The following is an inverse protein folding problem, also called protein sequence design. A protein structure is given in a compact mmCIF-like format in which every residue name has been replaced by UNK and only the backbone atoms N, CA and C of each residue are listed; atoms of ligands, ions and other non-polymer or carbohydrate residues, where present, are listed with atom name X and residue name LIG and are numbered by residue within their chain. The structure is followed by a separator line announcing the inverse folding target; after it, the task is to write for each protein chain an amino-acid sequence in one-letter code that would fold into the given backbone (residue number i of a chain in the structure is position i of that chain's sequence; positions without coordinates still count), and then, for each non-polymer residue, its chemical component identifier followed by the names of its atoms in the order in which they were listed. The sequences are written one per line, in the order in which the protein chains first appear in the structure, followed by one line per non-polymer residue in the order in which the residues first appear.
data_IF_726552100596
#
_entry.id   IF_726552100596
#
_cell.length_a   1.000
_cell.length_b   1.000
_cell.length_c   1.000
_cell.angle_alpha   90.00
_cell.angle_beta   90.00
_cell.angle_gamma   90.00
#
_symmetry.space_group_name_H-M   'P 1'
#
loop_
_entity.id
_entity.type
_entity.pdbx_description
1 polymer ?
#
# COMPACT_ATOMS: atom_id res chain seq x y z
N UNK A 1 2.45 -23.90 1.72
CA UNK A 1 3.11 -25.11 1.08
C UNK A 1 4.18 -24.49 0.74
N UNK A 2 4.56 -24.02 -0.23
CA UNK A 2 5.65 -23.22 -1.34
C UNK A 2 6.68 -22.33 -0.05
N UNK A 3 5.93 -21.65 0.76
CA UNK A 3 6.91 -21.29 2.02
C UNK A 3 7.38 -21.91 2.67
N UNK A 4 6.56 -23.01 3.31
CA UNK A 4 7.19 -24.20 4.22
C UNK A 4 8.40 -25.08 3.49
N UNK A 5 8.44 -24.68 2.07
CA UNK A 5 9.51 -25.65 1.24
C UNK A 5 10.86 -24.53 0.72
N UNK A 6 10.87 -23.12 0.90
CA UNK A 6 11.39 -22.00 0.32
C UNK A 6 11.29 -22.16 -0.84
N UNK A 7 10.00 -22.39 -1.39
CA UNK A 7 10.29 -22.28 -2.89
C UNK A 7 8.93 -21.02 -2.98
N UNK A 8 8.34 -20.17 -2.19
CA UNK A 8 8.08 -19.01 -2.14
C UNK A 8 8.29 -17.78 -3.32
N UNK A 9 9.81 -17.65 -3.25
CA UNK A 9 10.02 -16.31 -4.14
C UNK A 9 10.61 -17.10 -5.49
N UNK A 10 10.52 -18.56 -5.96
CA UNK A 10 10.31 -18.67 -7.25
C UNK A 10 8.83 -19.11 -7.40
N UNK A 11 7.90 -19.19 -6.92
CA UNK A 11 6.59 -19.27 -7.42
C UNK A 11 6.24 -17.80 -7.43
N UNK A 12 6.46 -16.92 -6.68
CA UNK A 12 6.36 -15.44 -6.70
C UNK A 12 6.49 -14.38 -8.25
N UNK A 13 7.90 -15.52 -8.10
CA UNK A 13 8.44 -14.89 -9.52
C UNK A 13 7.43 -15.28 -10.53
N UNK A 14 7.74 -16.33 -11.12
CA UNK A 14 6.50 -17.32 -12.09
C UNK A 14 5.45 -16.78 -12.23
N UNK A 15 5.03 -16.55 -10.99
CA UNK A 15 3.29 -15.68 -10.91
C UNK A 15 3.22 -14.13 -11.55
N UNK A 16 4.66 -13.07 -10.72
CA UNK A 16 4.55 -11.79 -11.36
C UNK A 16 4.80 -11.97 -12.93
N UNK A 17 5.62 -12.96 -12.70
CA UNK A 17 6.07 -12.82 -14.71
C UNK A 17 4.99 -12.61 -15.56
N UNK A 18 4.20 -13.80 -15.42
CA UNK A 18 2.90 -14.28 -16.37
C UNK A 18 1.67 -12.96 -16.30
N UNK A 19 1.91 -12.50 -14.71
CA UNK A 19 0.70 -11.74 -14.81
C UNK A 19 0.95 -10.28 -15.77
N UNK A 20 2.38 -9.76 -15.44
CA UNK A 20 3.22 -8.53 -16.28
C UNK A 20 3.26 -8.94 -17.90
N UNK A 21 3.39 -10.19 -18.12
CA UNK A 21 3.45 -10.62 -19.14
C UNK A 21 1.60 -10.79 -20.28
N UNK A 22 0.71 -10.77 -19.61
CA UNK A 22 0.08 -10.96 -19.97
C UNK A 22 -0.93 -9.32 -19.77
N UNK A 23 -0.67 -8.47 -19.49
CA UNK A 23 -0.95 -6.69 -18.88
C UNK A 23 -0.76 -5.98 -19.88
N UNK A 24 -1.87 -5.78 -21.01
CA UNK A 24 -1.68 -4.83 -22.03
C UNK A 24 -1.03 -3.11 -21.64
N UNK A 25 -0.70 -2.98 -19.88
CA UNK A 25 -0.24 -1.97 -19.28
C UNK A 25 -0.25 -2.00 -18.17
N UNK A 26 0.63 -0.98 -17.69
CA UNK A 26 1.21 -1.18 -16.46
C UNK A 26 -0.23 -0.52 -15.38
N UNK A 27 -0.97 0.22 -15.51
CA UNK A 27 -1.94 0.48 -14.85
C UNK A 27 -3.24 0.01 -14.51
N UNK A 28 -3.36 -1.10 -14.96
CA UNK A 28 -4.28 -2.33 -14.71
C UNK A 28 -3.69 -3.86 -14.16
N UNK A 29 -2.03 -3.81 -14.61
CA UNK A 29 -1.91 -4.17 -13.66
C UNK A 29 -1.84 -4.47 -11.94
N UNK A 30 -2.35 -6.00 -12.12
CA UNK A 30 -3.11 -6.39 -10.37
C UNK A 30 -3.99 -5.84 -9.85
N UNK A 31 -4.74 -4.82 -10.54
CA UNK A 31 -5.71 -4.61 -10.10
C UNK A 31 -7.24 -5.44 -10.66
N UNK A 32 -7.00 -6.23 -11.06
CA UNK A 32 -8.06 -7.63 -11.75
C UNK A 32 -8.29 -8.47 -10.35
N UNK A 33 -9.02 -9.50 -10.85
CA UNK A 33 -9.08 -10.46 -9.75
C UNK A 33 -8.60 -11.61 -10.06
N UNK A 34 -7.34 -11.53 -10.69
CA UNK A 34 -6.62 -12.54 -11.28
C UNK A 34 -5.84 -13.72 -10.29
N UNK A 35 -4.94 -14.52 -10.17
CA UNK A 35 -4.22 -14.82 -9.76
C UNK A 35 -3.32 -14.74 -9.00
N UNK A 36 -2.61 -13.88 -9.53
CA UNK A 36 -1.55 -13.13 -9.49
C UNK A 36 -1.69 -11.84 -8.51
N UNK A 37 -2.92 -11.03 -8.54
CA UNK A 37 -3.72 -10.33 -7.94
C UNK A 37 -3.41 -11.02 -6.36
N UNK A 38 -4.65 -12.24 -6.39
CA UNK A 38 -4.77 -12.91 -4.98
C UNK A 38 -3.43 -13.32 -4.36
N UNK A 39 -2.79 -13.54 -5.05
CA UNK A 39 -1.35 -14.00 -4.45
C UNK A 39 -0.53 -13.16 -3.66
N UNK A 40 -0.35 -11.97 -4.67
CA UNK A 40 0.26 -10.35 -3.96
C UNK A 40 -0.34 -10.20 -2.92
N UNK A 41 -2.29 -10.05 -3.02
CA UNK A 41 -2.85 -9.28 -1.75
C UNK A 41 -2.52 -10.82 -0.42
N UNK A 42 -2.15 -11.87 -0.70
CA UNK A 42 -2.16 -12.79 0.55
C UNK A 42 -1.16 -12.70 1.02
N UNK A 43 0.51 -12.13 0.20
CA UNK A 43 1.73 -12.11 0.77
C UNK A 43 1.97 -11.02 1.39
N UNK A 44 1.36 -10.16 0.92
CA UNK A 44 1.31 -8.55 1.92
C UNK A 44 0.09 -9.13 3.04
N UNK A 45 -0.55 -9.21 3.08
CA UNK A 45 -1.28 -10.08 4.54
C UNK A 45 -0.32 -10.68 5.11
N UNK A 46 0.46 -11.91 4.59
CA UNK A 46 0.78 -12.45 5.94
C UNK A 46 2.06 -11.88 6.28
N UNK A 47 2.70 -11.25 5.41
CA UNK A 47 3.81 -10.78 5.78
C UNK A 47 4.28 -9.32 6.36
N UNK A 48 3.12 -8.65 5.70
CA UNK A 48 2.99 -7.45 6.38
C UNK A 48 2.05 -6.56 7.64
N UNK A 49 0.88 -8.18 8.22
CA UNK A 49 0.10 -7.70 9.15
C UNK A 49 0.62 -6.94 10.33
N UNK A 50 1.68 -7.65 10.66
CA UNK A 50 2.38 -7.12 11.90
C UNK A 50 3.11 -5.20 11.84
N UNK A 51 3.73 -5.37 10.66
CA UNK A 51 4.13 -3.85 9.72
C UNK A 51 2.81 -3.35 10.00
N UNK A 52 2.05 -3.48 9.39
CA UNK A 52 1.00 -2.22 8.97
C UNK A 52 0.39 -2.13 10.40
N UNK A 53 -0.03 -3.07 11.31
CA UNK A 53 -0.51 -2.90 12.54
C UNK A 53 0.38 -1.95 13.34
N UNK A 54 2.01 -2.25 13.72
CA UNK A 54 2.65 -1.74 14.17
C UNK A 54 2.91 -0.35 13.91
N UNK A 55 2.85 -0.18 12.68
CA UNK A 55 2.63 1.16 11.86
C UNK A 55 1.36 2.05 11.77
N UNK A 56 0.60 1.82 11.88
CA UNK A 56 -0.88 2.56 11.94
C UNK A 56 -1.47 2.47 13.19
N UNK A 57 -1.17 1.50 13.75
CA UNK A 57 -2.32 0.93 15.34
C UNK A 57 -1.96 2.60 15.98
N UNK A 58 -0.82 3.00 16.54
CA UNK A 58 -0.82 4.64 17.13
C UNK A 58 -1.01 5.52 16.67
N UNK A 59 -1.23 5.36 15.00
CA UNK A 59 -1.61 6.70 14.37
C UNK A 59 -3.44 6.79 14.55
N UNK A 60 -4.29 5.06 14.74
CA UNK A 60 -5.96 4.93 14.41
C UNK A 60 -6.09 5.51 16.16
N UNK A 61 -5.35 5.09 16.80
CA UNK A 61 -5.95 4.45 18.21
C UNK A 61 -6.17 6.21 19.06
N UNK A 62 -5.43 7.13 18.84
CA UNK A 62 -5.73 8.46 18.94
C UNK A 62 -6.58 9.20 18.44
N UNK A 63 -7.38 8.73 16.80
CA UNK A 63 -8.44 8.68 16.29
C UNK A 63 -9.51 8.27 17.03
N UNK A 64 -9.65 6.80 17.27
CA UNK A 64 -11.10 6.50 18.07
C UNK A 64 -11.15 7.34 19.52
N UNK A 65 -10.31 7.92 20.18
CA UNK A 65 -10.31 8.25 21.61
C UNK A 65 -10.76 9.62 21.43
N UNK A 66 -10.74 9.93 20.42
CA UNK A 66 -11.25 12.17 20.45
C UNK A 66 -12.53 11.66 18.87
N UNK A 67 -13.37 11.45 19.39
CA UNK A 67 -14.54 11.84 18.57
C UNK A 67 -15.23 13.08 18.29
N UNK A 68 -14.73 14.42 19.19
CA UNK A 68 -14.83 15.94 18.95
C UNK A 68 -14.42 16.05 17.38
N UNK A 69 -13.07 16.09 17.31
CA UNK A 69 -12.10 16.38 15.55
C UNK A 69 -12.56 15.69 14.91
N UNK A 70 -13.44 16.85 14.08
CA UNK A 70 -14.18 16.81 12.51
C UNK A 70 -13.14 16.76 11.37
N UNK A 71 -12.98 16.18 10.55
CA UNK A 71 -12.33 15.52 9.10
C UNK A 71 -13.32 16.09 7.84
N UNK A 72 -14.68 16.53 7.88
CA UNK A 72 -15.58 16.47 6.99
C UNK A 72 -15.29 17.69 6.13
N UNK A 73 -14.76 17.49 4.49
CA UNK A 73 -14.27 18.51 3.83
C UNK A 73 -15.36 18.86 2.30
N UNK A 74 -16.94 17.82 2.69
CA UNK A 74 -17.81 18.25 1.71
C UNK A 74 -18.96 19.01 2.65
N UNK A 75 -19.03 20.23 1.88
CA UNK A 75 -19.54 21.61 2.26
C UNK A 75 -20.97 20.86 2.57
N UNK A 76 -21.63 19.84 2.00
CA UNK A 76 -23.11 19.29 1.62
C UNK A 76 -23.20 18.94 3.19
N UNK A 77 -22.09 18.31 3.50
CA UNK A 77 -22.22 17.12 5.02
C UNK A 77 -21.53 17.79 6.10
N UNK A 78 -21.40 19.16 5.74
CA UNK A 78 -21.18 19.80 6.89
C UNK A 78 -22.07 20.48 8.01
N UNK A 79 -21.76 19.69 9.19
CA UNK A 79 -22.83 20.14 10.36
C UNK A 79 -22.83 21.70 10.71
N UNK A 80 -23.47 22.48 11.22
CA UNK A 80 -23.80 23.97 10.90
C UNK A 80 -22.57 24.39 12.18
N UNK A 81 -22.39 23.50 13.44
CA UNK A 81 -21.57 23.75 14.27
C UNK A 81 -19.47 23.80 13.87
N UNK A 82 -19.44 22.75 12.31
CA UNK A 82 -18.37 23.09 12.30
C UNK A 82 -17.43 24.15 10.86
N UNK A 83 -16.51 24.21 11.15
CA UNK A 83 -15.49 25.06 10.70
C UNK A 83 -14.87 24.20 9.37
N UNK A 84 -15.11 24.20 8.08
CA UNK A 84 -14.19 23.59 6.82
C UNK A 84 -13.24 23.55 6.87
N UNK A 85 -12.53 25.20 7.22
CA UNK A 85 -11.46 25.31 7.18
C UNK A 85 -10.51 24.38 8.02
N UNK A 86 -11.19 24.59 9.61
CA UNK A 86 -10.04 23.79 10.57
C UNK A 86 -10.27 22.74 9.99
N UNK A 87 -11.53 21.50 9.77
CA UNK A 87 -11.56 20.44 9.41
C UNK A 87 -10.53 20.00 7.72
N UNK A 88 -10.61 21.08 7.46
CA UNK A 88 -9.21 20.82 6.35
C UNK A 88 -8.43 21.17 6.66
N UNK A 89 -7.85 21.74 7.85
CA UNK A 89 -6.32 21.64 8.36
C UNK A 89 -6.02 20.40 9.04
N UNK A 90 -7.31 19.84 9.73
CA UNK A 90 -7.11 18.32 10.49
C UNK A 90 -6.98 17.40 9.54
N UNK A 91 -7.48 17.50 8.84
CA UNK A 91 -7.37 16.30 7.57
C UNK A 91 -5.99 16.41 6.94
N UNK A 92 -5.44 17.17 6.81
CA UNK A 92 -3.96 17.98 6.20
C UNK A 92 -3.12 17.40 6.99
N UNK A 93 -3.43 18.05 8.23
CA UNK A 93 -1.93 17.58 9.70
C UNK A 93 -2.16 15.99 9.54
N UNK A 94 -3.30 15.30 9.46
CA UNK A 94 -3.37 13.94 10.13
C UNK A 94 -3.00 12.64 8.61
N UNK A 95 -3.26 13.63 7.49
CA UNK A 95 -2.63 12.77 6.18
C UNK A 95 -1.08 12.93 6.29
N UNK A 96 -0.72 14.50 6.87
CA UNK A 96 0.99 14.01 6.60
C UNK A 96 1.60 13.57 7.65
N UNK A 97 1.25 13.28 8.60
CA UNK A 97 1.05 12.35 10.15
C UNK A 97 1.66 10.81 9.38
N UNK A 98 0.56 10.33 8.78
CA UNK A 98 0.48 8.64 7.99
C UNK A 98 1.27 8.74 7.32
N UNK A 99 1.65 9.88 6.34
CA UNK A 99 2.14 9.81 5.04
C UNK A 99 3.79 9.87 5.13
N UNK A 100 3.60 10.49 6.70
CA UNK A 100 5.60 10.50 7.51
C UNK A 100 5.94 9.43 8.17
N UNK A 101 4.85 8.64 8.62
CA UNK A 101 5.41 7.22 9.73
C UNK A 101 5.45 6.50 8.31
N UNK A 102 4.95 6.25 7.22
CA UNK A 102 5.19 5.20 5.68
C UNK A 102 6.34 5.20 5.35
N UNK A 103 7.09 6.81 4.91
CA UNK A 103 7.88 7.13 4.23
C UNK A 103 9.14 6.68 5.55
N UNK A 104 8.97 6.99 6.39
CA UNK A 104 9.94 6.74 7.54
C UNK A 104 10.20 5.38 8.11
N UNK A 105 9.32 4.25 7.85
CA UNK A 105 9.13 3.21 8.14
C UNK A 105 9.91 2.16 7.05
N UNK A 106 11.10 2.79 6.12
CA UNK A 106 11.23 2.04 5.33
C UNK A 106 12.70 0.71 5.91
N UNK A 107 13.25 1.20 6.79
CA UNK A 107 14.30 -0.15 7.56
C UNK A 107 13.10 -0.90 8.13
N UNK A 108 12.00 -0.79 8.70
CA UNK A 108 11.27 -1.90 9.30
C UNK A 108 10.24 -2.40 8.17
N UNK A 109 10.71 -2.05 7.56
CA UNK A 109 9.52 -3.19 5.87
C UNK A 109 10.23 -4.59 6.04
N UNK A 110 8.71 -5.47 5.91
CA UNK A 110 9.46 -7.01 6.08
C UNK A 110 10.20 -7.44 5.12
N UNK A 111 11.32 -7.92 5.05
CA UNK A 111 12.41 -8.32 4.01
C UNK A 111 11.48 -9.49 2.99
N UNK A 112 10.56 -10.07 3.58
CA UNK A 112 9.76 -11.17 2.23
C UNK A 112 9.31 -10.14 1.41
N UNK A 113 8.78 -9.08 1.98
CA UNK A 113 7.73 -8.17 1.02
C UNK A 113 8.82 -6.83 0.06
N UNK A 114 9.93 -6.75 0.87
CA UNK A 114 11.12 -6.46 -0.02
C UNK A 114 11.60 -6.62 -1.22
N UNK A 115 11.72 -8.19 -0.76
CA UNK A 115 12.01 -9.08 -2.32
C UNK A 115 11.34 -9.12 -2.79
N UNK A 116 9.95 -9.59 -2.40
CA UNK A 116 8.77 -9.22 -3.22
C UNK A 116 8.45 -8.11 -4.79
N UNK A 117 8.78 -7.11 -3.62
CA UNK A 117 8.27 -5.52 -4.60
C UNK A 117 9.68 -5.27 -5.45
N UNK A 118 10.83 -6.02 -4.87
CA UNK A 118 12.09 -5.53 -5.87
C UNK A 118 11.92 -6.77 -6.74
N UNK A 119 11.65 -7.89 -6.91
CA UNK A 119 11.41 -8.78 -8.26
C UNK A 119 9.93 -8.30 -9.10
N UNK A 120 9.05 -7.94 -8.60
CA UNK A 120 8.07 -7.39 -8.90
C UNK A 120 9.01 -6.33 -9.85
N UNK A 121 9.48 -5.32 -9.73
CA UNK A 121 10.16 -4.13 -10.32
C UNK A 121 11.09 -4.49 -11.18
N UNK A 122 12.30 -5.84 -11.09
CA UNK A 122 12.64 -6.24 -12.09
C UNK A 122 12.25 -6.74 -13.31
N UNK A 123 10.78 -7.18 -12.82
CA UNK A 123 9.97 -7.64 -13.96
C UNK A 123 9.48 -6.23 -14.92
N UNK A 124 9.13 -5.38 -14.33
CA UNK A 124 8.69 -3.91 -14.44
C UNK A 124 9.66 -3.52 -15.76
N UNK A 125 10.73 -3.49 -14.93
CA UNK A 125 12.08 -3.20 -15.55
C UNK A 125 11.89 -3.12 -17.27
N UNK A 126 11.70 -4.76 -16.95
CA UNK A 126 12.42 -5.29 -18.34
C UNK A 126 10.96 -5.55 -19.14
N UNK A 127 10.14 -5.03 -19.11
CA UNK A 127 8.48 -4.92 -19.87
C UNK A 127 8.31 -3.64 -20.18
N UNK A 128 8.64 -2.86 -19.17
CA UNK A 128 8.37 -1.09 -19.43
C UNK A 128 9.25 -0.24 -19.49
N UNK A 129 10.20 -0.18 -19.73
CA UNK A 129 12.02 0.64 -19.56
C UNK A 129 11.66 1.88 -19.46
N UNK A 130 10.16 2.89 -19.59
CA UNK A 130 10.80 3.93 -20.06
C UNK A 130 9.61 4.51 -19.02
N UNK A 131 8.97 3.59 -17.86
CA UNK A 131 8.08 4.27 -17.15
C UNK A 131 8.36 4.22 -15.90
N UNK A 132 9.88 3.70 -15.36
CA UNK A 132 9.67 3.24 -14.17
C UNK A 132 10.14 4.58 -13.65
N UNK A 133 10.81 5.37 -14.32
CA UNK A 133 10.82 7.01 -13.50
C UNK A 133 9.98 7.66 -12.88
N UNK A 134 8.99 7.33 -13.20
CA UNK A 134 7.55 8.13 -12.22
C UNK A 134 6.41 7.12 -11.61
N UNK A 135 7.08 5.95 -11.12
CA UNK A 135 5.69 5.24 -10.36
C UNK A 135 5.78 4.17 -9.40
N UNK A 136 7.10 4.32 -8.82
CA UNK A 136 7.26 3.09 -7.94
C UNK A 136 6.31 3.03 -6.79
N UNK A 137 5.32 3.79 -6.64
CA UNK A 137 4.25 3.70 -5.28
C UNK A 137 2.85 3.64 -5.66
N UNK A 138 2.60 3.59 -6.71
CA UNK A 138 1.00 4.03 -7.32
C UNK A 138 0.16 2.17 -6.78
#
# INVERSE_FOLDING_TARGET
LFDAKHLLSPLLWNMFYREVEVSDCMQTLFRGNSLGSKIMAFCFKIYGASYLQGLLEPLIRPLLDDPVTSFEVDPARLEATEDIEVNRKNLIALTQKVFDAIVNSADRFPPQLRSMCHCLYQVLSKRFPNLLQNNIGA
#
